data_IF_355733741304
#
_entry.id   IF_355733741304
#
_cell.length_a   1.000
_cell.length_b   1.000
_cell.length_c   1.000
_cell.angle_alpha   90.00
_cell.angle_beta   90.00
_cell.angle_gamma   90.00
#
_symmetry.space_group_name_H-M   'P 1'
#
loop_
_entity.id
_entity.type
_entity.pdbx_description
1 polymer ?
#
# COMPACT_ATOMS: atom_id res chain seq x y z
N UNK A 1 31.89 -4.72 6.14
CA UNK A 1 30.78 -3.80 7.36
C UNK A 1 29.59 -3.75 5.57
N UNK A 2 30.08 -3.25 4.56
CA UNK A 2 29.36 -2.88 3.34
C UNK A 2 27.96 -4.32 2.74
N UNK A 3 28.96 -5.89 3.04
CA UNK A 3 27.86 -7.03 2.65
C UNK A 3 27.05 -7.29 3.38
N UNK A 4 27.21 -6.54 4.86
CA UNK A 4 26.78 -7.24 6.18
C UNK A 4 25.20 -6.59 5.81
N UNK A 5 25.65 -5.36 5.64
CA UNK A 5 24.22 -4.47 5.64
C UNK A 5 23.12 -4.63 4.00
N UNK A 6 23.80 -5.55 2.95
CA UNK A 6 23.12 -5.93 1.87
C UNK A 6 22.61 -7.17 2.68
N UNK A 7 23.04 -8.14 2.93
CA UNK A 7 22.41 -9.79 3.41
C UNK A 7 21.56 -9.19 4.34
N UNK A 8 21.71 -8.09 5.40
CA UNK A 8 20.33 -7.89 6.00
C UNK A 8 18.97 -7.29 5.27
N UNK A 9 19.37 -6.48 4.23
CA UNK A 9 18.62 -6.01 3.62
C UNK A 9 17.70 -7.45 2.15
N UNK A 10 18.53 -8.21 1.81
CA UNK A 10 18.14 -9.27 1.82
C UNK A 10 17.33 -10.47 2.31
N UNK A 11 17.19 -10.17 3.17
CA UNK A 11 16.28 -10.69 4.17
C UNK A 11 15.17 -9.98 4.50
N UNK A 12 14.93 -9.06 3.75
CA UNK A 12 13.46 -8.70 4.36
C UNK A 12 12.47 -8.88 3.25
N UNK A 13 10.89 -9.37 3.31
CA UNK A 13 10.74 -9.68 2.52
C UNK A 13 9.70 -8.67 1.85
N UNK A 14 9.38 -9.43 0.36
CA UNK A 14 9.33 -9.05 -0.45
C UNK A 14 10.37 -7.78 -1.17
N UNK A 15 12.05 -7.81 -0.47
CA UNK A 15 12.87 -7.54 -1.52
C UNK A 15 13.43 -8.03 -2.53
N UNK A 16 13.15 -9.34 -2.30
CA UNK A 16 13.50 -10.16 -3.84
C UNK A 16 12.88 -10.06 -4.47
N UNK A 17 11.49 -9.60 -4.91
CA UNK A 17 10.78 -9.11 -5.96
C UNK A 17 10.78 -7.97 -6.35
N UNK A 18 11.32 -6.65 -5.88
CA UNK A 18 11.67 -5.46 -6.00
C UNK A 18 13.25 -5.91 -6.43
N UNK A 19 14.20 -6.70 -6.50
CA UNK A 19 15.13 -7.15 -6.79
C UNK A 19 15.32 -7.94 -8.12
N UNK A 20 14.40 -8.76 -8.15
CA UNK A 20 14.23 -9.76 -9.23
C UNK A 20 13.35 -8.80 -10.17
N UNK A 21 12.30 -8.29 -9.96
CA UNK A 21 11.30 -7.71 -10.75
C UNK A 21 11.90 -6.19 -11.81
N UNK A 22 12.15 -6.41 -13.29
CA UNK A 22 12.01 -5.09 -13.58
C UNK A 22 11.40 -4.03 -13.35
N UNK A 23 11.73 -3.07 -13.36
CA UNK A 23 10.40 -1.49 -12.77
C UNK A 23 9.51 -1.47 -13.77
N UNK A 24 9.67 -1.91 -14.88
CA UNK A 24 8.49 -1.76 -15.92
C UNK A 24 7.28 -2.65 -15.82
N UNK A 25 7.70 -3.81 -15.01
CA UNK A 25 7.22 -4.96 -14.99
C UNK A 25 6.41 -5.16 -13.51
N UNK A 26 6.74 -3.79 -12.69
CA UNK A 26 6.22 -4.13 -11.67
C UNK A 26 4.12 -4.01 -11.43
N UNK A 27 4.01 -4.94 -10.26
CA UNK A 27 2.78 -4.89 -9.84
C UNK A 27 2.92 -4.88 -8.41
N UNK A 28 1.79 -3.80 -8.14
CA UNK A 28 1.93 -3.23 -6.58
C UNK A 28 1.01 -4.25 -5.91
N UNK A 29 0.03 -5.00 -6.70
CA UNK A 29 -0.58 -6.12 -6.11
C UNK A 29 0.52 -7.20 -6.02
N UNK A 30 0.77 -7.61 -6.91
CA UNK A 30 2.15 -8.63 -6.55
C UNK A 30 3.23 -8.62 -5.73
N UNK A 31 3.54 -7.13 -5.53
CA UNK A 31 4.28 -6.67 -4.17
C UNK A 31 3.56 -6.65 -2.97
N UNK A 32 2.59 -6.41 -2.31
CA UNK A 32 1.74 -6.75 -1.46
C UNK A 32 1.67 -8.32 -1.01
N UNK A 33 0.96 -8.94 -2.19
CA UNK A 33 0.84 -10.49 -1.93
C UNK A 33 2.20 -10.69 -1.50
N UNK A 34 3.72 -10.88 -2.02
CA UNK A 34 4.76 -11.53 -1.62
C UNK A 34 5.21 -10.83 -0.04
N UNK A 35 5.01 -9.48 0.34
CA UNK A 35 4.81 -9.12 2.03
C UNK A 35 4.29 -9.86 2.85
N UNK A 36 2.33 -10.06 2.44
CA UNK A 36 1.82 -10.95 3.23
C UNK A 36 1.81 -12.58 3.18
N UNK A 37 2.76 -13.13 2.31
CA UNK A 37 3.02 -14.31 2.07
C UNK A 37 4.57 -14.50 3.17
N UNK A 38 5.10 -13.53 3.33
CA UNK A 38 5.89 -13.79 4.01
C UNK A 38 5.96 -13.08 5.67
N UNK A 39 4.59 -13.09 6.11
CA UNK A 39 4.01 -13.05 7.52
C UNK A 39 4.25 -11.28 8.33
N UNK A 40 5.20 -10.62 6.86
CA UNK A 40 5.23 -9.19 7.21
C UNK A 40 4.03 -8.06 6.17
N UNK A 41 2.97 -8.09 6.85
CA UNK A 41 1.44 -7.87 6.26
C UNK A 41 2.13 -6.11 6.10
N UNK A 42 2.22 -5.64 5.15
CA UNK A 42 2.40 -3.59 5.49
C UNK A 42 1.50 -3.92 6.43
N UNK A 43 1.73 -2.79 7.19
CA UNK A 43 1.36 -2.41 8.49
C UNK A 43 -0.42 -1.59 8.27
N UNK A 44 -1.14 -2.51 8.76
CA UNK A 44 -2.39 -2.24 8.98
C UNK A 44 -3.01 -0.59 8.85
N UNK A 45 -2.52 0.02 9.92
CA UNK A 45 -2.61 1.64 10.46
C UNK A 45 -1.60 2.17 9.15
N UNK A 46 -1.09 2.39 8.07
CA UNK A 46 -0.17 2.66 7.64
C UNK A 46 -1.26 2.50 6.17
N UNK A 47 -1.84 1.26 5.57
CA UNK A 47 -2.27 1.50 4.59
C UNK A 47 -3.75 2.07 5.20
N UNK A 48 -4.57 1.87 6.36
CA UNK A 48 -5.54 2.60 6.32
C UNK A 48 -5.67 3.54 6.49
N UNK A 49 -4.84 4.64 6.76
CA UNK A 49 -4.38 6.22 7.10
C UNK A 49 -4.37 6.46 5.44
N UNK A 50 -3.58 5.48 4.44
CA UNK A 50 -3.34 5.88 3.10
C UNK A 50 -5.05 6.32 1.99
N UNK A 51 -5.48 4.82 3.06
CA UNK A 51 -7.00 4.94 2.26
C UNK A 51 -7.71 6.09 3.02
N UNK A 52 -7.64 6.41 4.15
CA UNK A 52 -8.62 7.54 4.46
C UNK A 52 -8.35 9.09 3.77
N UNK A 53 -6.93 9.09 3.95
CA UNK A 53 -6.04 10.30 3.29
C UNK A 53 -6.95 10.25 1.86
N UNK A 54 -7.08 8.92 0.91
CA UNK A 54 -7.10 9.52 -0.55
C UNK A 54 -8.69 9.55 -0.64
N UNK A 55 -9.96 9.10 0.61
CA UNK A 55 -10.95 9.33 0.48
C UNK A 55 -11.00 10.56 0.89
N UNK A 56 -10.73 11.15 1.49
CA UNK A 56 -10.90 12.90 1.59
C UNK A 56 -10.48 13.55 0.62
N UNK A 57 -9.32 13.29 0.24
CA UNK A 57 -9.17 13.74 -1.06
C UNK A 57 -10.27 13.96 -1.93
N UNK A 58 -10.70 12.89 -2.48
CA UNK A 58 -11.74 12.64 -3.56
C UNK A 58 -12.96 13.13 -3.23
N UNK A 59 -13.63 13.44 -1.77
CA UNK A 59 -14.53 13.96 -1.52
C UNK A 59 -14.30 15.78 -1.47
N UNK A 60 -12.59 16.34 -1.31
CA UNK A 60 -13.05 17.61 -1.47
C UNK A 60 -12.79 17.97 -3.56
N UNK A 61 -12.04 17.18 -3.93
CA UNK A 61 -10.92 17.18 -5.17
C UNK A 61 -11.23 16.61 -6.43
N UNK A 62 -12.16 15.23 -5.88
CA UNK A 62 -12.97 14.23 -6.56
C UNK A 62 -14.05 15.15 -7.78
N UNK A 63 -14.54 14.10 -9.26
CA UNK A 63 -15.81 14.12 -9.62
C UNK A 63 -16.40 14.15 -9.26
N UNK A 64 -17.99 14.01 -9.39
CA UNK A 64 -19.58 14.24 -8.53
C UNK A 64 -19.17 12.41 -8.15
N UNK A 65 -19.14 11.63 -9.71
CA UNK A 65 -19.43 9.95 -9.65
C UNK A 65 -17.98 10.32 -8.18
N UNK A 66 -16.93 10.56 -8.23
CA UNK A 66 -15.66 10.02 -7.35
C UNK A 66 -16.11 10.49 -5.95
N UNK A 67 -16.48 11.48 -5.57
CA UNK A 67 -16.87 12.36 -4.58
C UNK A 67 -18.57 11.36 -3.54
N UNK A 68 -19.51 11.01 -4.74
CA UNK A 68 -20.16 9.54 -4.12
C UNK A 68 -19.87 8.87 -3.73
N UNK A 69 -18.75 7.84 -4.77
CA UNK A 69 -18.06 6.59 -4.19
C UNK A 69 -17.01 6.72 -3.03
N UNK A 70 -16.56 7.93 -2.78
CA UNK A 70 -15.39 8.57 -2.00
C UNK A 70 -16.66 8.53 -0.65
N UNK A 71 -17.28 9.21 -0.42
CA UNK A 71 -18.99 9.61 0.98
C UNK A 71 -19.39 7.73 1.20
N UNK A 72 -19.60 7.00 0.45
CA UNK A 72 -20.17 5.57 0.58
C UNK A 72 -19.17 5.02 1.40
N UNK A 73 -17.99 5.09 0.98
CA UNK A 73 -16.68 4.51 1.16
C UNK A 73 -16.46 4.67 2.73
N UNK A 74 -16.35 5.65 3.22
CA UNK A 74 -15.89 6.77 4.17
C UNK A 74 -17.04 6.35 5.51
N UNK A 75 -18.40 6.15 4.96
CA UNK A 75 -19.45 5.83 5.72
C UNK A 75 -19.19 4.16 6.02
N UNK A 76 -19.31 3.96 5.61
CA UNK A 76 -18.80 2.26 5.53
C UNK A 76 -17.80 1.29 6.36
N UNK A 77 -16.49 2.46 6.39
CA UNK A 77 -16.00 2.19 7.73
C UNK A 77 -15.69 2.92 8.39
N UNK A 78 -16.67 3.77 9.33
CA UNK A 78 -16.94 4.79 10.16
C UNK A 78 -15.90 5.67 10.20
N UNK A 79 -15.60 6.14 9.53
CA UNK A 79 -14.29 6.88 9.05
C UNK A 79 -14.97 8.62 8.96
N UNK A 80 -15.72 9.11 10.23
CA UNK A 80 -16.54 10.26 10.14
C UNK A 80 -15.40 11.13 10.36
N UNK A 81 -15.64 12.20 9.41
CA UNK A 81 -14.45 13.62 9.74
C UNK A 81 -14.78 14.43 11.30
#
# INVERSE_FOLDING_TARGET
>A
MFLLFLMFLMEKPGFTYWTSTPPNQWDSLRYHKAWEAAGLPMDKGTITLAFRNQLQWFESNGSEEEKKVAAKLSEKFQWQS
#
